data_IF_667423235090
#
_entry.id   IF_667423235090
#
_cell.length_a   1.000
_cell.length_b   1.000
_cell.length_c   1.000
_cell.angle_alpha   90.00
_cell.angle_beta   90.00
_cell.angle_gamma   90.00
#
_symmetry.space_group_name_H-M   'P 1'
#
loop_
_entity.id
_entity.type
_entity.pdbx_description
1 polymer ?
#
# COMPACT_ATOMS: atom_id res chain seq x y z
N UNK A 1 -6.61 -15.04 -3.83
CA UNK A 1 -7.54 -14.82 -4.19
C UNK A 1 -7.49 -12.91 -4.87
N UNK A 2 -7.58 -12.81 -6.10
CA UNK A 2 -7.54 -11.16 -6.10
C UNK A 2 -8.84 -10.37 -5.27
N UNK A 3 -9.55 -11.07 -5.11
CA UNK A 3 -11.23 -10.47 -4.47
C UNK A 3 -10.89 -9.98 -2.95
N UNK A 4 -10.46 -11.23 -2.08
CA UNK A 4 -9.97 -10.45 -1.01
C UNK A 4 -8.69 -9.34 -0.82
N UNK A 5 -8.53 -9.25 -1.70
CA UNK A 5 -7.22 -7.94 -1.87
C UNK A 5 -8.25 -6.95 -2.24
N UNK A 6 -9.03 -6.78 -2.45
CA UNK A 6 -10.06 -5.98 -3.28
C UNK A 6 -10.80 -4.99 -2.24
N UNK A 7 -11.29 -6.40 -1.31
CA UNK A 7 -12.14 -5.90 -0.12
C UNK A 7 -11.36 -4.58 1.07
N UNK A 8 -10.16 -4.21 0.97
CA UNK A 8 -9.46 -3.50 1.97
C UNK A 8 -10.05 -2.39 1.23
N UNK A 9 -10.92 -1.43 2.12
CA UNK A 9 -11.37 0.37 2.07
C UNK A 9 -10.07 1.14 1.30
N UNK A 10 -10.65 2.16 0.60
CA UNK A 10 -9.31 2.96 1.08
C UNK A 10 -8.66 3.84 2.36
N UNK A 11 -10.16 3.89 3.17
CA UNK A 11 -10.17 4.49 4.20
C UNK A 11 -9.16 3.69 5.15
N UNK A 12 -9.42 2.25 5.15
CA UNK A 12 -8.15 1.11 5.68
C UNK A 12 -7.04 1.50 5.51
N UNK A 13 -6.83 1.40 3.99
CA UNK A 13 -5.39 1.63 3.65
C UNK A 13 -4.59 2.88 4.62
N UNK A 14 -5.31 3.97 4.54
CA UNK A 14 -4.75 5.75 4.74
C UNK A 14 -4.23 5.91 6.12
N UNK A 15 -4.97 4.33 7.03
CA UNK A 15 -4.98 4.30 8.10
C UNK A 15 -3.39 3.44 8.17
N UNK A 16 -3.42 2.57 8.07
CA UNK A 16 -1.69 2.05 7.63
C UNK A 16 -0.95 2.37 7.30
N UNK A 17 -0.97 3.37 6.08
CA UNK A 17 0.30 3.95 5.19
C UNK A 17 -0.31 5.53 4.92
N UNK A 18 1.01 6.19 4.68
CA UNK A 18 0.80 7.47 4.21
C UNK A 18 1.72 7.16 2.55
N UNK A 19 1.23 7.77 1.73
CA UNK A 19 1.49 7.31 0.67
C UNK A 19 2.09 9.10 -0.13
N UNK A 20 3.30 8.95 -0.39
CA UNK A 20 3.59 10.07 -0.99
C UNK A 20 3.44 10.47 -2.39
N UNK A 21 2.62 11.09 -3.11
CA UNK A 21 2.54 10.72 -4.21
C UNK A 21 3.37 11.62 -4.95
N UNK A 22 4.48 12.57 -4.93
CA UNK A 22 5.95 12.98 -5.63
C UNK A 22 6.84 11.89 -5.64
N UNK A 23 6.93 11.49 -4.63
CA UNK A 23 8.35 10.42 -4.20
C UNK A 23 7.65 9.09 -5.20
N UNK A 24 6.32 8.93 -4.72
CA UNK A 24 5.84 7.46 -4.59
C UNK A 24 6.07 6.22 -3.31
N UNK A 25 6.72 7.15 -2.81
CA UNK A 25 6.75 6.34 -1.27
C UNK A 25 5.71 6.33 -0.19
N UNK A 26 5.97 4.84 0.40
CA UNK A 26 4.75 4.62 1.27
C UNK A 26 5.98 4.66 2.53
N UNK A 27 5.14 5.33 3.64
CA UNK A 27 5.48 5.13 5.29
C UNK A 27 4.66 4.51 5.98
N UNK A 28 4.85 3.37 6.95
CA UNK A 28 4.09 3.09 7.88
C UNK A 28 3.18 4.01 8.45
N UNK A 29 2.00 4.16 9.13
CA UNK A 29 1.96 5.05 10.15
C UNK A 29 1.50 4.10 11.34
N UNK A 30 1.08 4.85 12.55
CA UNK A 30 0.89 4.73 13.80
C UNK A 30 -0.63 4.15 13.64
N UNK A 31 -0.68 2.63 13.35
CA UNK A 31 -2.35 1.93 13.17
C UNK A 31 -3.23 1.96 14.54
N UNK A 32 -4.40 2.36 14.53
CA UNK A 32 -4.98 2.42 15.35
C UNK A 32 -5.17 1.08 15.94
N UNK A 33 -5.68 0.97 17.12
CA UNK A 33 -6.38 -0.62 18.13
C UNK A 33 -7.17 -1.18 17.23
N UNK A 34 -8.07 -1.09 16.47
CA UNK A 34 -8.82 -1.63 16.14
C UNK A 34 -8.75 -2.34 14.97
N UNK A 35 -7.36 -2.29 14.33
CA UNK A 35 -6.71 -3.01 13.32
C UNK A 35 -5.87 -4.82 13.58
N UNK A 36 -5.71 -4.42 15.33
CA UNK A 36 -5.51 -5.72 16.06
C UNK A 36 -6.54 -6.14 17.23
N UNK A 37 -5.79 -7.92 17.39
CA UNK A 37 -6.98 -8.37 18.24
C UNK A 37 -6.87 -8.20 19.65
N UNK A 38 -5.41 -7.24 19.87
CA UNK A 38 -5.31 -6.67 20.98
C UNK A 38 -4.41 -5.75 21.05
N UNK A 39 -4.71 -4.93 22.70
CA UNK A 39 -3.62 -4.05 22.64
C UNK A 39 -2.07 -4.12 22.74
N UNK A 40 -1.59 -5.53 23.31
CA UNK A 40 -0.62 -6.36 23.24
C UNK A 40 0.02 -6.23 21.19
N UNK A 41 -0.96 -6.68 20.07
CA UNK A 41 -0.43 -7.03 19.36
C UNK A 41 -0.16 -5.61 18.79
N UNK A 42 -1.07 -4.42 19.26
CA UNK A 42 -1.31 -3.17 18.30
C UNK A 42 0.14 -2.39 18.52
N UNK A 43 0.30 -2.89 19.79
CA UNK A 43 1.53 -1.64 20.21
C UNK A 43 2.97 -2.23 19.89
N UNK A 44 2.74 -3.89 19.86
CA UNK A 44 4.08 -4.77 18.89
C UNK A 44 4.11 -3.91 17.40
N UNK A 45 3.31 -4.22 16.85
CA UNK A 45 3.36 -4.14 15.56
C UNK A 45 3.55 -2.29 15.15
N UNK A 46 2.92 -1.30 16.19
CA UNK A 46 3.61 0.11 15.62
C UNK A 46 4.82 0.64 16.59
N UNK A 47 5.47 -0.30 17.60
CA UNK A 47 6.64 0.09 18.04
C UNK A 47 7.45 -0.29 17.00
N UNK A 48 7.76 -1.61 15.71
CA UNK A 48 8.56 -2.51 14.87
C UNK A 48 8.08 -1.80 13.79
N UNK A 49 7.45 -0.80 13.10
CA UNK A 49 6.87 -0.50 11.91
C UNK A 49 6.59 0.69 12.07
N UNK A 50 5.79 1.70 13.02
CA UNK A 50 5.30 2.78 12.37
C UNK A 50 6.77 3.82 12.36
N UNK A 51 6.47 4.48 11.25
CA UNK A 51 7.56 5.76 10.37
C UNK A 51 8.74 4.99 9.95
N UNK A 52 8.25 3.55 9.04
CA UNK A 52 9.59 2.76 8.81
C UNK A 52 8.75 2.90 7.49
N UNK A 53 9.98 2.99 6.23
CA UNK A 53 9.48 3.15 5.06
C UNK A 53 8.74 1.78 4.58
N UNK A 54 7.52 1.60 3.95
CA UNK A 54 6.80 0.55 3.93
C UNK A 54 7.07 -0.30 2.34
N UNK A 55 7.01 -1.43 2.01
CA UNK A 55 7.59 -2.15 1.09
C UNK A 55 8.69 -2.81 0.67
N UNK A 56 8.72 -3.60 -0.30
CA UNK A 56 10.02 -4.09 -0.72
C UNK A 56 9.69 -4.36 -2.20
N UNK A 57 11.18 -4.42 -2.82
CA UNK A 57 11.30 -4.54 -4.35
C UNK A 57 11.23 -6.63 -4.35
N UNK A 58 9.91 -6.30 -5.40
CA UNK A 58 9.63 -7.86 -5.70
C UNK A 58 11.04 -8.52 -6.87
N UNK A 59 11.52 -9.67 -6.94
CA UNK A 59 12.47 -10.18 -8.59
C UNK A 59 11.65 -9.54 -9.71
N UNK A 60 10.77 -9.23 -9.84
CA UNK A 60 9.77 -8.92 -10.80
C UNK A 60 10.12 -7.51 -11.15
N UNK A 61 10.99 -6.88 -10.00
CA UNK A 61 10.82 -5.61 -9.73
C UNK A 61 9.45 -4.39 -9.36
N UNK A 62 8.54 -5.09 -9.11
CA UNK A 62 7.42 -3.87 -8.49
C UNK A 62 7.60 -4.33 -7.17
N UNK A 63 6.98 -2.83 -6.44
CA UNK A 63 7.33 -2.84 -4.79
C UNK A 63 6.22 -3.78 -4.55
N UNK A 64 5.88 -4.24 -3.37
CA UNK A 64 5.01 -4.42 -2.37
C UNK A 64 4.60 -4.59 -0.93
N UNK A 65 3.47 -4.16 -0.85
CA UNK A 65 3.31 -4.20 0.97
C UNK A 65 2.52 -5.19 1.60
N UNK A 66 2.92 -5.69 2.67
CA UNK A 66 2.20 -6.72 3.43
C UNK A 66 1.25 -6.48 4.41
N UNK A 67 0.68 -6.37 4.22
CA UNK A 67 -0.77 -5.76 5.25
C UNK A 67 -1.85 -6.85 5.65
N UNK A 68 -1.29 -7.00 7.11
CA UNK A 68 -2.66 -7.90 7.29
C UNK A 68 -2.43 -9.94 6.94
N UNK A 69 -1.22 -9.44 6.47
CA UNK A 69 -0.97 -10.98 5.88
C UNK A 69 -1.18 -11.28 4.64
N UNK A 70 -1.36 -10.10 3.76
CA UNK A 70 -1.85 -10.22 2.59
C UNK A 70 -1.20 -9.68 1.86
N UNK A 71 -0.60 -9.76 0.58
CA UNK A 71 0.14 -8.91 0.07
C UNK A 71 0.01 -8.10 -1.07
N UNK A 72 -0.01 -6.98 -1.47
CA UNK A 72 -0.24 -5.74 -2.39
C UNK A 72 0.72 -5.53 -3.25
N UNK A 73 0.44 -5.00 -4.49
CA UNK A 73 1.88 -4.49 -5.58
C UNK A 73 1.38 -3.07 -4.78
N UNK A 74 2.50 -2.28 -4.42
CA UNK A 74 2.66 -0.91 -4.41
C UNK A 74 1.30 0.55 -5.30
N UNK A 75 1.51 0.10 -6.45
CA UNK A 75 1.07 1.00 -7.23
C UNK A 75 -0.47 0.68 -7.40
N UNK A 76 -1.01 -0.43 -7.09
CA UNK A 76 -2.37 -0.47 -6.96
C UNK A 76 -2.99 0.23 -5.46
N UNK A 77 -2.10 0.02 -4.68
CA UNK A 77 -2.59 0.98 -3.03
C UNK A 77 -2.14 2.48 -3.95
N UNK A 78 -1.32 2.61 -4.29
CA UNK A 78 -1.09 4.38 -4.59
C UNK A 78 -2.36 4.48 -5.71
N UNK A 79 -2.99 3.72 -6.16
CA UNK A 79 -3.65 4.36 -7.07
C UNK A 79 -5.39 4.26 -6.23
N UNK A 80 -5.52 3.61 -5.45
CA UNK A 80 -6.66 3.22 -4.45
C UNK A 80 -6.52 4.32 -3.58
N UNK A 81 -5.75 4.80 -3.08
CA UNK A 81 -5.07 5.91 -2.27
C UNK A 81 -5.76 7.08 -2.49
N UNK A 82 -5.04 7.37 -4.03
CA UNK A 82 -5.17 8.44 -4.65
C UNK A 82 -6.55 8.97 -5.33
N UNK A 83 -7.61 8.11 -5.83
CA UNK A 83 -8.84 7.64 -6.68
C UNK A 83 -9.99 7.11 -5.62
N UNK A 84 -9.54 6.70 -3.84
CA UNK A 84 -10.70 5.87 -3.50
C UNK A 84 -11.37 4.74 -4.23
N UNK A 85 -10.69 4.49 -4.94
CA UNK A 85 -11.32 2.89 -5.89
C UNK A 85 -10.14 1.95 -6.71
N UNK A 86 -10.23 1.00 -6.24
CA UNK A 86 -10.02 -0.16 -7.05
C UNK A 86 -9.81 -0.07 -8.48
N UNK A 87 -8.39 -0.09 -9.35
CA UNK A 87 -8.85 0.20 -10.46
C UNK A 87 -9.34 -0.94 -11.10
N UNK A 88 -10.51 -2.18 -10.63
CA UNK A 88 -11.14 -3.19 -10.85
C UNK A 88 -10.43 -3.93 -11.77
N UNK A 89 -10.52 -4.53 -13.73
CA UNK A 89 -9.83 -5.08 -14.12
C UNK A 89 -9.19 -4.27 -15.06
N UNK A 90 -8.95 -3.07 -14.82
CA UNK A 90 -7.85 -2.13 -15.71
C UNK A 90 -6.37 -2.42 -14.82
N UNK A 91 -5.68 -2.61 -15.73
CA UNK A 91 -4.29 -2.42 -15.46
C UNK A 91 -3.70 -0.99 -15.18
N UNK A 92 -2.61 -1.32 -14.77
CA UNK A 92 -2.05 -0.16 -14.07
C UNK A 92 -0.54 0.29 -14.89
N UNK A 93 -0.55 1.47 -15.15
CA UNK A 93 0.86 1.21 -16.43
C UNK A 93 1.94 2.02 -15.76
N UNK A 94 2.99 1.59 -15.52
CA UNK A 94 4.12 2.68 -15.52
C UNK A 94 4.83 3.88 -16.70
N UNK A 95 4.37 4.74 -16.76
CA UNK A 95 4.50 5.37 -17.94
C UNK A 95 6.02 5.53 -18.63
N UNK A 96 7.05 5.47 -17.71
CA UNK A 96 8.69 5.27 -17.89
C UNK A 96 9.23 3.96 -18.01
N UNK A 97 8.21 3.06 -17.50
CA UNK A 97 9.21 1.59 -17.75
C UNK A 97 9.30 0.91 -16.33
N UNK A 98 9.23 1.57 -15.78
CA UNK A 98 9.78 1.78 -13.90
C UNK A 98 9.12 1.10 -13.60
N UNK A 99 9.32 -0.14 -12.64
CA UNK A 99 8.26 -1.10 -12.22
C UNK A 99 8.11 -0.34 -10.37
N UNK A 100 9.06 0.24 -10.08
CA UNK A 100 9.00 0.41 -8.94
C UNK A 100 8.99 2.44 -8.45
N UNK A 101 9.04 2.57 -9.90
CA UNK A 101 8.16 3.74 -9.50
C UNK A 101 7.29 4.17 -9.46
N UNK A 102 6.49 4.23 -8.43
CA UNK A 102 5.06 4.79 -8.03
C UNK A 102 5.03 6.25 -7.86
N UNK A 103 5.50 6.46 -8.35
CA UNK A 103 4.99 8.68 -8.55
C UNK A 103 3.36 8.31 -8.98
N UNK A 104 2.88 9.29 -8.66
CA UNK A 104 1.33 9.72 -9.02
C UNK A 104 1.37 9.79 -10.69
N UNK A 105 2.01 10.76 -10.91
CA UNK A 105 2.39 11.48 -12.64
C UNK A 105 2.76 10.28 -13.14
N UNK A 106 3.75 9.00 -12.65
CA UNK A 106 4.15 7.96 -13.39
C UNK A 106 3.01 6.79 -13.80
N UNK A 107 1.69 6.97 -12.82
CA UNK A 107 1.01 5.81 -13.08
C UNK A 107 -0.32 6.51 -13.81
N UNK A 108 -0.97 5.21 -14.74
CA UNK A 108 -2.32 5.19 -15.68
C UNK A 108 -2.49 4.17 -15.56
N UNK A 109 -4.21 4.66 -15.76
CA UNK A 109 -4.85 2.90 -16.49
C UNK A 109 -4.59 2.79 -17.97
#
# INVERSE_FOLDING_TARGET
MSHENKALAAAYLKECVNYNPETGLFTWLNRPLEHFKSLRACNAWNSRYSGLVAGSIRKDGYCALKIDGNGYKAHRIAWLIANNEWPDDMDIDHINGIRNDNRLSNLRL
#
